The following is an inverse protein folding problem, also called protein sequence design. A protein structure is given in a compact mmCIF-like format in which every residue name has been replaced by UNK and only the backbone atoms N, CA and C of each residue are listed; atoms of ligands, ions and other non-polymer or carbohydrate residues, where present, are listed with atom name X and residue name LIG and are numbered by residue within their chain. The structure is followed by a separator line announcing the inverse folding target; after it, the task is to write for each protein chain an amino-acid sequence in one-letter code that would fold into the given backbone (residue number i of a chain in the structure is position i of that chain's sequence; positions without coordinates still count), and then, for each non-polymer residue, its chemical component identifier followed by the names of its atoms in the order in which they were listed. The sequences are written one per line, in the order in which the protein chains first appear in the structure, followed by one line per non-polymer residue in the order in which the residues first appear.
data_IF_648716423795
#
_entry.id   IF_648716423795
#
_cell.length_a   1.000
_cell.length_b   1.000
_cell.length_c   1.000
_cell.angle_alpha   90.00
_cell.angle_beta   90.00
_cell.angle_gamma   90.00
#
_symmetry.space_group_name_H-M   'P 1'
#
loop_
_entity.id
_entity.type
_entity.pdbx_description
1 polymer ?
#
# COMPACT_ATOMS: atom_id res chain seq x y z
N UNK A 1 -2.30 -13.41 -14.53
CA UNK A 1 -2.54 -13.16 -13.23
C UNK A 1 -2.86 -12.05 -12.84
N UNK A 2 -4.13 -11.96 -11.85
CA UNK A 2 -5.20 -11.31 -11.68
C UNK A 2 -4.09 -9.92 -10.17
N UNK A 3 -4.29 -9.17 -10.38
CA UNK A 3 -3.55 -8.30 -9.41
C UNK A 3 -4.10 -8.68 -7.97
N UNK A 4 -5.80 -9.16 -8.63
CA UNK A 4 -6.61 -8.56 -7.65
C UNK A 4 -7.03 -10.69 -7.16
N UNK A 5 -6.36 -10.72 -6.00
CA UNK A 5 -5.91 -12.38 -5.39
C UNK A 5 -7.02 -12.59 -4.09
N UNK A 6 -8.38 -12.88 -4.29
CA UNK A 6 -9.51 -12.51 -3.63
C UNK A 6 -9.51 -12.82 -1.82
N UNK A 7 -8.46 -12.89 -1.65
CA UNK A 7 -7.70 -13.02 -0.28
C UNK A 7 -6.70 -11.58 0.58
N UNK A 8 -6.22 -10.79 -0.26
CA UNK A 8 -5.55 -9.23 0.28
C UNK A 8 -6.00 -8.11 -0.84
N UNK A 9 -7.07 -7.93 -0.68
CA UNK A 9 -7.73 -6.79 -1.49
C UNK A 9 -6.86 -5.58 -1.31
N UNK A 10 -5.89 -5.00 -2.07
CA UNK A 10 -5.27 -4.50 -1.96
C UNK A 10 -6.48 -2.61 -1.34
N UNK A 11 -6.28 -1.59 -1.22
CA UNK A 11 -7.01 -0.70 -0.89
C UNK A 11 -7.12 -0.14 -2.45
N UNK A 12 -8.53 0.62 -3.04
CA UNK A 12 -8.57 0.99 -4.74
C UNK A 12 -7.70 2.34 -4.36
N UNK A 13 -7.58 2.87 -3.13
CA UNK A 13 -6.76 3.98 -3.44
C UNK A 13 -5.39 4.12 -3.13
N UNK A 14 -4.78 2.71 -2.89
CA UNK A 14 -3.42 2.21 -2.65
C UNK A 14 -3.12 1.96 -4.52
N UNK A 15 -3.81 1.17 -4.85
CA UNK A 15 -3.59 0.55 -6.23
C UNK A 15 -3.40 1.53 -7.01
N UNK A 16 -4.12 2.79 -6.92
CA UNK A 16 -4.39 4.08 -8.14
C UNK A 16 -3.06 4.33 -7.91
N UNK A 17 -2.98 4.94 -6.48
CA UNK A 17 -1.36 5.42 -6.35
C UNK A 17 -0.12 4.69 -6.76
N UNK A 18 0.03 3.63 -6.43
CA UNK A 18 1.40 2.84 -6.86
C UNK A 18 1.20 2.61 -8.63
N UNK A 19 -0.20 2.57 -8.74
CA UNK A 19 -0.01 2.91 -10.28
C UNK A 19 0.45 3.72 -11.55
N UNK A 20 0.45 5.39 -10.52
CA UNK A 20 1.14 6.40 -11.14
C UNK A 20 3.24 6.35 -9.98
N UNK A 21 3.24 5.61 -9.82
CA UNK A 21 4.20 6.01 -9.00
C UNK A 21 5.59 4.65 -8.97
N UNK A 22 5.86 4.07 -9.87
CA UNK A 22 6.59 2.77 -10.40
C UNK A 22 8.01 2.58 -9.36
N UNK A 23 8.25 3.61 -8.78
CA UNK A 23 9.19 3.24 -7.65
C UNK A 23 8.53 2.79 -6.68
N UNK A 24 7.24 3.42 -5.62
CA UNK A 24 6.87 2.60 -4.67
C UNK A 24 5.83 1.32 -5.54
N UNK A 25 5.76 1.27 -6.47
CA UNK A 25 5.15 -0.06 -6.89
C UNK A 25 6.29 -1.11 -7.00
N UNK A 26 7.13 -0.65 -7.73
CA UNK A 26 8.90 -2.15 -7.70
C UNK A 26 9.06 -1.83 -5.81
N UNK A 27 8.99 -0.89 -4.98
CA UNK A 27 9.08 -1.41 -3.63
C UNK A 27 8.07 -1.97 -2.70
N UNK A 28 6.87 -1.67 -3.27
CA UNK A 28 5.27 -2.92 -3.25
C UNK A 28 5.88 -4.05 -3.42
N UNK A 29 5.90 -4.56 -4.54
CA UNK A 29 5.87 -5.80 -4.45
C UNK A 29 7.17 -7.14 -4.53
N UNK A 30 8.62 -5.85 -4.33
CA UNK A 30 9.42 -6.57 -3.07
C UNK A 30 9.37 -6.82 -2.15
N UNK A 31 7.93 -6.11 -1.12
CA UNK A 31 7.84 -6.49 0.40
C UNK A 31 7.27 -8.26 0.40
N UNK A 32 7.50 -8.56 1.32
CA UNK A 32 7.13 -9.98 1.69
C UNK A 32 5.63 -10.25 2.20
N UNK A 33 4.90 -10.79 1.93
CA UNK A 33 3.70 -11.24 1.62
C UNK A 33 2.46 -10.45 3.82
N UNK A 34 4.11 -10.65 4.44
CA UNK A 34 3.74 -10.15 5.46
C UNK A 34 3.67 -8.43 5.51
N UNK A 35 4.62 -7.98 4.84
CA UNK A 35 5.35 -6.21 4.87
C UNK A 35 3.64 -6.06 3.99
N UNK A 36 3.07 -6.41 2.84
CA UNK A 36 1.86 -6.21 2.23
C UNK A 36 0.58 -6.41 3.09
N UNK A 37 0.34 -7.26 3.78
CA UNK A 37 -0.58 -7.20 4.95
C UNK A 37 -0.70 -6.16 5.85
N UNK A 38 0.66 -5.61 6.72
CA UNK A 38 0.89 -5.00 7.56
C UNK A 38 0.38 -3.41 6.71
N UNK A 39 1.01 -3.16 5.57
CA UNK A 39 0.65 -1.77 4.93
C UNK A 39 -1.49 -2.14 5.03
N UNK A 40 -1.93 -2.90 4.03
CA UNK A 40 -3.10 -2.70 4.12
C UNK A 40 -3.90 -3.17 5.47
N UNK A 41 -3.75 -3.41 6.52
CA UNK A 41 -4.00 -3.63 8.11
C UNK A 41 -4.06 -2.06 8.55
N UNK A 42 -2.80 -1.29 7.75
CA UNK A 42 -2.62 0.26 8.74
C UNK A 42 -3.55 0.36 7.97
N UNK A 43 -4.05 0.50 6.72
CA UNK A 43 -4.79 1.78 5.75
C UNK A 43 -6.39 1.74 6.54
N UNK A 44 -6.70 0.34 6.57
CA UNK A 44 -7.91 -0.34 6.75
C UNK A 44 -8.04 -0.04 8.05
N UNK A 45 -7.17 -0.10 9.65
CA UNK A 45 -7.53 0.27 10.87
C UNK A 45 -7.58 1.96 10.70
N UNK A 46 -8.04 2.59 9.36
CA UNK A 46 -8.02 4.31 9.61
C UNK A 46 -9.74 4.58 10.11
N UNK A 47 -9.95 5.16 10.93
CA UNK A 47 -11.40 5.34 11.48
C UNK A 47 -12.06 6.38 10.71
N UNK A 48 -11.50 7.29 9.71
CA UNK A 48 -12.39 7.99 8.91
C UNK A 48 -11.60 7.99 7.30
N UNK A 49 -12.47 8.42 6.62
CA UNK A 49 -11.57 8.47 4.88
C UNK A 49 -10.93 9.24 5.02
N UNK A 50 -10.61 10.11 5.65
CA UNK A 50 -9.29 11.61 5.34
C UNK A 50 -8.32 10.75 5.77
N UNK A 51 -8.13 9.99 7.13
CA UNK A 51 -7.37 9.13 8.08
C UNK A 51 -6.60 7.94 6.98
N UNK A 52 -7.67 7.45 5.93
CA UNK A 52 -7.40 6.28 5.04
C UNK A 52 -6.56 6.72 3.78
N UNK A 53 -7.27 8.21 3.40
CA UNK A 53 -6.15 9.38 2.34
C UNK A 53 -5.04 9.50 2.75
N UNK A 54 -4.73 9.67 3.78
CA UNK A 54 -3.36 10.02 4.62
C UNK A 54 -2.34 8.98 4.97
N UNK A 55 -2.85 8.12 5.41
CA UNK A 55 -2.17 6.48 5.85
C UNK A 55 -2.03 5.97 4.06
N UNK A 56 -2.98 5.97 3.02
CA UNK A 56 -2.28 5.71 1.70
C UNK A 56 -1.04 6.49 1.06
N UNK A 57 -1.21 8.08 1.33
CA UNK A 57 -0.09 8.92 1.21
C UNK A 57 1.54 8.49 1.57
N UNK A 58 0.90 8.18 3.12
CA UNK A 58 2.72 8.33 3.90
C UNK A 58 2.74 6.78 3.23
N UNK A 59 2.22 5.37 3.22
CA UNK A 59 2.70 4.32 2.70
C UNK A 59 3.28 4.33 1.44
N UNK A 60 2.81 5.06 0.55
CA UNK A 60 3.01 5.39 -0.66
C UNK A 60 4.57 6.34 -0.97
N UNK A 61 4.63 7.02 -0.23
CA UNK A 61 5.72 7.86 0.32
C UNK A 61 6.80 7.32 0.66
N UNK A 62 6.76 6.23 1.43
CA UNK A 62 7.69 5.23 2.30
C UNK A 62 8.18 4.63 1.29
N UNK A 63 7.14 3.68 0.13
CA UNK A 63 7.47 2.88 -0.42
C UNK A 63 8.34 3.80 -1.41
N UNK A 64 8.01 4.91 -2.07
CA UNK A 64 8.35 5.39 -2.85
C UNK A 64 10.36 5.76 -2.76
N UNK A 65 10.60 6.44 -1.03
CA UNK A 65 11.70 6.67 -0.63
C UNK A 65 12.43 5.29 -0.04
N UNK A 66 12.05 3.77 -0.41
CA UNK A 66 12.80 2.74 -0.19
C UNK A 66 13.01 2.72 1.43
N UNK A 67 12.34 3.55 2.38
CA UNK A 67 12.52 3.25 3.69
C UNK A 67 11.47 2.43 4.46
N UNK A 68 12.10 1.07 4.58
CA UNK A 68 11.42 -0.17 4.50
C UNK A 68 10.47 0.17 6.33
N UNK A 69 9.55 -0.01 6.03
CA UNK A 69 7.98 0.03 6.74
C UNK A 69 8.48 -0.70 8.39
N UNK A 70 9.01 0.22 9.36
CA UNK A 70 9.76 -0.93 10.42
C UNK A 70 9.25 -0.35 11.68
#
# INVERSE_FOLDING_TARGET
MSLIDNEHQLPVGLGMRLALDMDAMKNFVNLSDQGKKQLVDYIEGSTTGDEAKNRVTDVVRNLHSGETFR
#
